data_IF_608486152832
#
_entry.id   IF_608486152832
#
_cell.length_a   1.000
_cell.length_b   1.000
_cell.length_c   1.000
_cell.angle_alpha   90.00
_cell.angle_beta   90.00
_cell.angle_gamma   90.00
#
_symmetry.space_group_name_H-M   'P 1'
#
loop_
_entity.id
_entity.type
_entity.pdbx_description
1 polymer ?
#
# COMPACT_ATOMS: atom_id res chain seq x y z
N UNK A 1 -58.78 -40.03 -36.24
CA UNK A 1 -58.40 -40.41 -35.58
C UNK A 1 -57.60 -41.10 -34.47
N UNK A 2 -57.73 -41.23 -33.43
CA UNK A 2 -57.27 -41.63 -32.22
C UNK A 2 -55.88 -42.16 -31.64
N UNK A 3 -55.28 -41.64 -30.67
CA UNK A 3 -54.33 -42.63 -30.07
C UNK A 3 -52.96 -40.89 -29.90
N UNK A 4 -52.23 -41.47 -28.18
CA UNK A 4 -52.66 -42.27 -27.09
C UNK A 4 -51.82 -41.25 -26.32
N UNK A 5 -51.93 -40.65 -24.77
CA UNK A 5 -51.25 -40.32 -23.73
C UNK A 5 -50.29 -41.94 -23.25
N UNK A 6 -48.92 -41.65 -22.80
CA UNK A 6 -48.39 -42.27 -21.99
C UNK A 6 -47.73 -41.43 -20.96
N UNK A 7 -48.13 -41.76 -19.67
CA UNK A 7 -47.59 -41.66 -18.67
C UNK A 7 -45.90 -41.88 -17.90
N UNK A 8 -44.79 -41.02 -17.68
CA UNK A 8 -43.87 -41.87 -17.29
C UNK A 8 -43.55 -40.22 -16.54
N UNK A 9 -43.93 -41.10 -14.83
CA UNK A 9 -43.26 -40.19 -14.26
C UNK A 9 -42.84 -40.62 -12.99
N UNK A 10 -41.41 -41.78 -13.53
CA UNK A 10 -40.54 -42.10 -12.64
C UNK A 10 -39.19 -42.41 -12.95
N UNK A 11 -38.98 -40.96 -13.76
CA UNK A 11 -37.31 -40.63 -14.09
C UNK A 11 -36.81 -39.78 -13.10
N UNK A 12 -37.14 -39.25 -12.40
CA UNK A 12 -36.78 -37.67 -11.93
C UNK A 12 -36.46 -38.23 -10.71
N UNK A 13 -36.63 -39.06 -9.82
CA UNK A 13 -36.97 -39.45 -8.14
C UNK A 13 -35.21 -40.15 -8.38
N UNK A 14 -34.93 -41.01 -9.47
CA UNK A 14 -33.68 -42.50 -9.19
C UNK A 14 -32.52 -41.10 -9.64
N UNK A 15 -32.69 -40.11 -10.39
CA UNK A 15 -31.59 -39.04 -10.58
C UNK A 15 -31.14 -38.26 -9.39
N UNK A 16 -32.23 -37.67 -8.72
CA UNK A 16 -31.83 -36.85 -7.54
C UNK A 16 -31.09 -37.87 -6.60
N UNK A 17 -31.43 -39.21 -6.44
CA UNK A 17 -31.09 -39.95 -5.29
C UNK A 17 -29.82 -40.30 -5.79
N UNK A 18 -29.73 -40.77 -7.23
CA UNK A 18 -28.13 -41.12 -7.47
C UNK A 18 -26.45 -39.80 -7.90
N UNK A 19 -27.31 -38.61 -7.76
CA UNK A 19 -26.59 -37.39 -8.04
C UNK A 19 -25.93 -36.78 -6.21
N UNK A 20 -26.87 -37.16 -5.47
CA UNK A 20 -27.00 -37.08 -3.82
C UNK A 20 -25.46 -37.70 -3.58
N UNK A 21 -25.68 -39.25 -3.97
CA UNK A 21 -24.74 -40.11 -3.56
C UNK A 21 -23.84 -40.00 -4.08
N UNK A 22 -23.42 -39.78 -5.46
CA UNK A 22 -21.68 -39.47 -5.91
C UNK A 22 -21.49 -38.59 -5.42
N UNK A 23 -22.03 -37.30 -4.79
CA UNK A 23 -21.65 -36.09 -4.28
C UNK A 23 -21.17 -36.52 -2.66
N UNK A 24 -21.46 -37.20 -2.05
CA UNK A 24 -21.15 -37.36 -0.87
C UNK A 24 -20.39 -38.61 -1.16
N UNK A 25 -19.75 -39.43 -1.76
CA UNK A 25 -18.80 -40.74 -2.19
C UNK A 25 -17.74 -39.52 -2.73
N UNK A 26 -17.82 -38.58 -3.87
CA UNK A 26 -16.87 -37.38 -4.02
C UNK A 26 -16.19 -36.81 -3.29
N UNK A 27 -16.80 -36.44 -1.84
CA UNK A 27 -16.68 -35.55 -1.23
C UNK A 27 -15.73 -36.75 0.36
N UNK A 28 -15.98 -38.03 0.21
CA UNK A 28 -15.39 -38.92 1.33
C UNK A 28 -13.96 -39.03 0.40
N UNK A 29 -14.06 -39.37 -0.51
CA UNK A 29 -13.24 -40.20 -1.62
C UNK A 29 -11.81 -38.28 -1.84
N UNK A 30 -12.25 -37.32 -2.05
CA UNK A 30 -11.02 -36.22 -1.43
C UNK A 30 -10.49 -36.24 -0.45
N UNK A 31 -11.48 -36.24 0.60
CA UNK A 31 -10.98 -36.24 1.99
C UNK A 31 -9.94 -37.79 2.48
N UNK A 32 -10.03 -38.52 1.27
CA UNK A 32 -9.39 -40.00 2.11
C UNK A 32 -7.99 -39.56 1.08
N UNK A 33 -8.53 -39.26 -0.33
CA UNK A 33 -6.41 -39.03 -0.86
C UNK A 33 -6.25 -37.90 -0.36
N UNK A 34 -6.26 -36.50 0.30
CA UNK A 34 -5.96 -35.87 0.78
C UNK A 34 -5.03 -36.21 2.16
N UNK A 35 -5.59 -37.29 2.47
CA UNK A 35 -5.01 -37.95 3.96
C UNK A 35 -4.03 -39.16 3.20
N UNK A 36 -4.04 -39.26 2.47
CA UNK A 36 -3.14 -40.98 1.88
C UNK A 36 -1.91 -40.06 1.43
N UNK A 37 -1.76 -38.77 0.70
CA UNK A 37 -0.93 -38.11 0.12
C UNK A 37 0.13 -37.67 1.12
N UNK A 38 -0.59 -36.85 2.28
CA UNK A 38 0.27 -36.47 3.27
C UNK A 38 1.05 -37.61 4.01
N UNK A 39 0.81 -38.46 3.81
CA UNK A 39 1.63 -40.07 4.78
C UNK A 39 2.55 -40.33 3.89
N UNK A 40 3.04 -39.66 3.08
CA UNK A 40 4.18 -40.51 2.25
C UNK A 40 5.19 -39.56 2.31
N UNK A 41 5.10 -38.33 2.44
CA UNK A 41 6.26 -37.47 2.57
C UNK A 41 6.88 -37.23 3.45
N UNK A 42 6.77 -37.13 5.21
CA UNK A 42 7.53 -37.40 6.02
C UNK A 42 6.92 -37.25 7.30
N UNK A 43 7.55 -37.54 7.83
CA UNK A 43 6.90 -38.25 9.15
C UNK A 43 6.39 -36.88 10.52
N UNK A 44 5.40 -36.18 9.86
CA UNK A 44 4.44 -35.64 10.35
C UNK A 44 3.25 -35.99 11.25
N UNK A 45 3.61 -35.72 12.72
CA UNK A 45 2.73 -36.70 13.45
C UNK A 45 1.29 -36.33 13.49
N UNK A 46 0.27 -37.09 13.39
CA UNK A 46 -1.17 -37.37 12.78
C UNK A 46 -1.72 -36.53 13.99
N UNK A 47 -1.18 -35.68 15.03
CA UNK A 47 -1.54 -34.59 15.56
C UNK A 47 -1.44 -33.36 15.80
N UNK A 48 -0.60 -33.18 14.48
CA UNK A 48 -0.45 -31.64 13.47
C UNK A 48 -1.67 -31.54 12.49
N UNK A 49 -2.14 -32.45 11.88
CA UNK A 49 -2.53 -33.00 10.88
C UNK A 49 -4.20 -32.20 11.46
N UNK A 50 -4.55 -32.80 12.45
CA UNK A 50 -5.55 -33.19 13.72
C UNK A 50 -6.14 -31.49 13.70
N UNK A 51 -4.78 -31.01 14.59
CA UNK A 51 -4.98 -29.55 14.83
C UNK A 51 -4.96 -28.59 13.73
N UNK A 52 -4.71 -28.83 12.88
CA UNK A 52 -4.89 -28.20 11.45
C UNK A 52 -6.00 -28.07 11.10
N UNK A 53 -6.98 -29.12 11.13
CA UNK A 53 -8.34 -29.42 10.74
C UNK A 53 -9.53 -29.17 11.71
N UNK A 54 -9.15 -28.79 13.09
CA UNK A 54 -9.72 -28.61 14.17
C UNK A 54 -9.93 -27.50 14.40
N UNK A 55 -8.41 -26.66 14.07
CA UNK A 55 -8.55 -25.23 13.72
C UNK A 55 -9.17 -24.45 13.13
N UNK A 56 -9.90 -25.52 11.46
CA UNK A 56 -10.73 -24.70 10.56
C UNK A 56 -11.40 -25.64 10.75
N UNK A 57 -11.81 -26.55 11.49
CA UNK A 57 -13.46 -26.80 11.54
C UNK A 57 -14.13 -26.28 12.44
N UNK A 58 -13.55 -26.15 13.56
CA UNK A 58 -14.05 -25.53 15.09
C UNK A 58 -14.82 -24.29 14.59
N UNK A 59 -16.16 -24.07 14.98
CA UNK A 59 -17.70 -23.26 15.37
C UNK A 59 -16.92 -22.21 14.97
N UNK A 60 -18.13 -21.51 14.60
CA UNK A 60 -17.64 -19.74 14.17
C UNK A 60 -17.19 -19.28 15.57
N UNK A 61 -16.32 -18.30 15.21
CA UNK A 61 -15.93 -18.25 16.29
C UNK A 61 -16.56 -16.74 17.09
N UNK A 62 -16.51 -17.07 18.42
CA UNK A 62 -17.34 -15.97 19.14
C UNK A 62 -16.30 -15.31 19.83
N UNK A 63 -15.07 -14.62 19.04
CA UNK A 63 -14.23 -13.78 19.25
C UNK A 63 -15.30 -12.65 18.66
N UNK A 64 -14.56 -11.53 19.32
CA UNK A 64 -14.57 -10.28 19.09
C UNK A 64 -13.57 -9.42 18.81
N UNK A 65 -13.67 -8.31 17.97
CA UNK A 65 -12.65 -7.69 17.64
C UNK A 65 -11.85 -7.15 18.52
N UNK A 66 -10.96 -6.38 18.95
CA UNK A 66 -11.12 -5.40 19.95
C UNK A 66 -10.18 -3.96 19.02
N UNK A 67 -10.28 -3.31 19.00
CA UNK A 67 -9.08 -1.62 18.30
C UNK A 67 -8.64 -1.12 19.94
N UNK A 68 -7.23 -0.73 19.73
CA UNK A 68 -6.74 0.18 20.49
C UNK A 68 -5.78 0.71 19.56
N UNK A 69 -5.44 1.92 20.50
CA UNK A 69 -5.06 3.18 19.17
C UNK A 69 -3.65 3.76 20.61
N UNK A 70 -2.54 4.53 19.85
CA UNK A 70 -1.61 5.09 21.14
C UNK A 70 -1.32 6.35 20.43
N UNK A 71 -1.05 7.82 20.29
CA UNK A 71 -0.48 8.39 20.06
C UNK A 71 0.88 8.30 19.55
N UNK A 72 1.66 9.28 18.52
CA UNK A 72 2.99 8.81 18.79
C UNK A 72 3.56 9.61 17.45
N UNK A 73 4.85 10.14 18.50
CA UNK A 73 5.65 11.37 16.96
C UNK A 73 6.64 10.96 16.56
N UNK A 74 6.30 10.98 15.38
CA UNK A 74 7.85 10.78 14.29
C UNK A 74 8.85 11.56 14.59
N UNK A 75 10.09 11.53 14.67
CA UNK A 75 11.37 12.30 15.16
C UNK A 75 12.14 11.99 13.70
N UNK A 76 12.35 12.99 13.21
CA UNK A 76 13.17 13.31 11.28
C UNK A 76 14.98 13.42 12.37
N UNK A 77 15.16 12.72 11.06
CA UNK A 77 17.05 12.64 11.30
C UNK A 77 17.54 14.03 10.64
N UNK A 78 16.60 14.77 10.12
CA UNK A 78 16.86 15.68 9.38
C UNK A 78 15.71 16.84 8.78
N UNK A 79 15.78 18.07 9.10
CA UNK A 79 14.49 18.64 8.98
C UNK A 79 14.31 18.38 7.74
N UNK A 80 12.46 18.13 7.28
CA UNK A 80 12.10 17.62 6.15
C UNK A 80 12.06 19.36 5.39
N UNK A 81 12.50 19.65 4.37
CA UNK A 81 11.68 20.63 3.83
C UNK A 81 11.61 20.67 2.36
N UNK A 82 10.14 21.28 1.79
CA UNK A 82 9.61 21.31 1.00
C UNK A 82 9.39 22.31 0.50
N UNK A 83 8.78 22.45 -0.79
CA UNK A 83 8.33 23.88 -1.34
C UNK A 83 7.31 25.09 -0.18
N UNK A 84 6.34 24.16 0.03
CA UNK A 84 5.36 24.88 1.13
C UNK A 84 5.71 24.62 2.28
N UNK A 85 6.55 23.51 2.74
CA UNK A 85 6.32 23.48 4.35
C UNK A 85 7.66 22.70 4.81
N UNK A 86 7.93 23.25 6.21
CA UNK A 86 9.01 22.67 7.15
C UNK A 86 8.85 21.98 8.35
N UNK A 87 9.37 20.89 8.30
CA UNK A 87 9.34 19.91 9.78
C UNK A 87 10.31 19.13 10.46
N UNK A 88 10.33 18.93 11.65
CA UNK A 88 11.32 18.35 12.15
C UNK A 88 10.82 17.03 12.91
N UNK A 89 9.46 16.40 13.36
CA UNK A 89 8.60 16.26 13.51
C UNK A 89 7.38 15.45 12.72
N UNK A 90 6.67 14.31 12.88
CA UNK A 90 5.36 14.47 12.17
C UNK A 90 4.22 13.24 13.22
N UNK A 91 3.46 13.84 13.05
CA UNK A 91 1.93 13.69 13.78
C UNK A 91 1.69 12.10 13.85
N UNK A 92 1.63 11.10 14.45
CA UNK A 92 1.17 9.54 14.44
C UNK A 92 0.32 8.95 14.87
N UNK A 93 -0.16 8.00 15.14
CA UNK A 93 -1.26 7.04 15.79
C UNK A 93 -1.18 5.60 15.19
N UNK A 94 -0.36 4.89 16.30
CA UNK A 94 -0.31 4.04 16.05
C UNK A 94 -1.34 3.09 16.56
N UNK A 95 -2.04 1.76 16.09
CA UNK A 95 -3.19 0.92 16.05
C UNK A 95 -3.10 -0.27 16.07
N UNK A 96 -3.93 -1.11 17.19
CA UNK A 96 -3.47 -2.39 17.26
C UNK A 96 -4.87 -3.10 17.27
N UNK A 97 -5.55 -4.23 16.67
CA UNK A 97 -6.68 -5.17 16.42
C UNK A 97 -6.06 -6.17 17.11
N UNK A 98 -6.67 -6.94 17.98
CA UNK A 98 -6.66 -7.87 18.59
C UNK A 98 -7.96 -8.93 18.12
N UNK A 99 -7.81 -9.98 17.94
CA UNK A 99 -9.10 -11.67 17.88
C UNK A 99 -7.98 -12.73 17.48
N UNK A 100 -9.13 -13.43 18.87
CA UNK A 100 -8.74 -15.28 19.31
C UNK A 100 -7.05 -14.91 19.20
N UNK A 101 -6.31 -13.78 20.15
CA UNK A 101 -4.76 -14.32 20.61
C UNK A 101 -4.00 -13.72 19.39
N UNK A 102 -4.51 -13.06 18.20
CA UNK A 102 -3.26 -12.69 17.23
C UNK A 102 -3.56 -11.26 17.08
N UNK A 103 -2.76 -10.38 17.18
CA UNK A 103 -2.55 -8.84 16.98
C UNK A 103 -2.18 -8.49 15.53
N UNK A 104 -2.86 -7.52 14.69
CA UNK A 104 -2.64 -6.61 13.97
C UNK A 104 -2.28 -5.16 14.28
N UNK A 105 -1.10 -4.97 13.51
CA UNK A 105 -0.70 -3.41 13.76
C UNK A 105 -1.05 -2.88 12.65
N UNK A 106 -1.14 -1.40 12.48
CA UNK A 106 -1.29 -0.30 11.89
C UNK A 106 -0.55 0.75 12.03
N UNK A 107 -0.83 1.98 11.31
CA UNK A 107 -0.14 3.52 11.66
C UNK A 107 -1.13 4.80 10.76
N UNK A 108 -1.23 5.17 11.39
CA UNK A 108 -1.66 6.90 10.89
C UNK A 108 -0.13 8.10 11.15
N UNK A 109 0.19 7.97 10.00
CA UNK A 109 1.07 9.21 9.54
C UNK A 109 0.07 10.41 9.06
N UNK A 110 0.49 11.50 10.14
CA UNK A 110 -0.36 12.69 9.01
C UNK A 110 0.95 14.09 8.87
N UNK A 111 0.96 13.94 7.93
CA UNK A 111 1.88 15.21 7.09
C UNK A 111 0.74 15.97 6.53
N UNK A 112 1.04 17.74 6.77
CA UNK A 112 0.43 18.81 7.26
C UNK A 112 -0.66 18.89 5.90
N UNK A 113 -0.54 18.63 4.82
CA UNK A 113 -1.54 18.34 3.28
C UNK A 113 -2.32 17.31 3.79
N UNK A 114 -2.67 16.69 4.63
CA UNK A 114 -3.49 15.46 4.79
C UNK A 114 -5.19 16.48 5.67
N UNK A 115 -5.09 17.32 6.33
CA UNK A 115 -5.57 18.06 6.96
C UNK A 115 -6.09 17.09 8.26
N UNK A 116 -5.10 16.58 8.56
CA UNK A 116 -5.33 15.33 10.06
C UNK A 116 -4.76 15.64 10.80
N UNK A 117 -4.89 15.64 11.85
CA UNK A 117 -3.87 15.70 13.29
C UNK A 117 -4.13 14.32 14.43
N UNK A 118 -3.76 14.27 15.29
CA UNK A 118 -3.93 13.37 16.28
C UNK A 118 -4.86 13.41 17.24
N UNK A 119 -5.66 14.81 17.67
CA UNK A 119 -6.97 15.03 18.05
C UNK A 119 -8.23 14.53 16.74
N UNK A 120 -8.01 14.39 15.48
CA UNK A 120 -8.89 14.37 14.38
C UNK A 120 -9.10 12.77 14.42
N UNK A 121 -7.42 12.13 14.34
CA UNK A 121 -7.02 10.64 14.18
C UNK A 121 -8.29 9.86 15.15
N UNK A 122 -7.55 10.45 16.63
CA UNK A 122 -8.14 9.89 18.13
C UNK A 122 -9.29 9.60 18.30
N UNK A 123 -9.76 11.00 17.71
CA UNK A 123 -11.50 11.10 17.82
C UNK A 123 -12.02 10.41 16.47
N UNK A 124 -11.80 9.92 15.44
CA UNK A 124 -12.07 9.22 14.61
C UNK A 124 -12.21 7.45 14.65
N UNK A 125 -10.99 7.35 15.29
CA UNK A 125 -10.74 5.53 15.95
C UNK A 125 -11.75 5.39 17.13
N UNK A 126 -12.06 6.62 18.06
CA UNK A 126 -13.02 6.35 19.39
C UNK A 126 -14.62 5.87 18.59
N UNK A 127 -14.77 6.21 17.46
CA UNK A 127 -16.09 5.79 16.96
C UNK A 127 -16.16 4.31 16.69
N UNK A 128 -15.44 3.94 16.18
CA UNK A 128 -15.23 2.74 15.46
C UNK A 128 -15.45 1.31 16.48
N UNK A 129 -16.48 0.92 15.99
CA UNK A 129 -16.74 -0.52 16.95
C UNK A 129 -16.64 -2.16 16.13
N UNK A 130 -15.73 -2.35 15.89
CA UNK A 130 -15.61 -3.90 15.81
C UNK A 130 -15.61 -4.49 15.93
N UNK A 131 -16.58 -4.60 17.38
CA UNK A 131 -17.09 -5.85 18.14
C UNK A 131 -18.30 -6.21 17.32
N UNK A 132 -19.00 -5.32 16.34
CA UNK A 132 -20.29 -5.76 15.68
C UNK A 132 -19.55 -7.05 14.62
N UNK A 133 -18.81 -7.13 14.00
CA UNK A 133 -18.02 -8.20 13.52
C UNK A 133 -17.38 -9.02 14.15
N UNK A 134 -18.25 -10.76 13.70
CA UNK A 134 -17.61 -11.94 14.35
C UNK A 134 -16.64 -12.72 13.37
N UNK A 135 -16.64 -12.21 12.09
CA UNK A 135 -15.85 -12.40 11.35
C UNK A 135 -14.55 -11.63 10.84
N UNK A 136 -13.13 -11.31 10.96
CA UNK A 136 -12.37 -10.33 10.53
C UNK A 136 -12.75 -10.56 9.15
N UNK A 137 -12.64 -12.07 8.57
CA UNK A 137 -12.73 -11.78 7.07
C UNK A 137 -13.59 -11.22 6.08
N UNK A 138 -14.51 -10.59 6.99
CA UNK A 138 -15.60 -9.98 5.96
C UNK A 138 -15.00 -8.82 5.67
N UNK A 139 -13.79 -8.38 5.32
CA UNK A 139 -12.82 -7.64 4.99
C UNK A 139 -13.79 -6.10 4.53
N UNK A 140 -14.33 -6.57 3.63
CA UNK A 140 -15.39 -5.69 2.09
C UNK A 140 -16.39 -4.47 3.09
N UNK A 141 -17.16 -5.77 4.32
CA UNK A 141 -18.56 -4.90 4.79
C UNK A 141 -17.19 -4.67 6.15
N UNK A 142 -16.88 -4.74 6.85
CA UNK A 142 -15.67 -4.03 7.58
C UNK A 142 -15.06 -2.52 7.12
N UNK A 143 -14.23 -2.59 6.06
CA UNK A 143 -14.13 -1.24 5.52
C UNK A 143 -15.03 -0.09 5.05
N UNK A 144 -16.14 -0.87 4.50
CA UNK A 144 -17.44 -0.12 4.21
C UNK A 144 -17.88 0.71 5.39
N UNK A 145 -18.21 0.07 6.36
CA UNK A 145 -18.62 0.18 7.67
C UNK A 145 -17.61 2.09 8.17
N UNK A 146 -16.44 1.56 7.99
CA UNK A 146 -15.18 1.98 8.09
C UNK A 146 -15.42 3.81 7.64
N UNK A 147 -15.37 3.44 6.04
CA UNK A 147 -16.24 4.44 4.86
C UNK A 147 -16.81 5.37 5.38
N UNK A 148 -18.12 4.77 5.80
CA UNK A 148 -18.92 5.55 6.18
C UNK A 148 -19.25 6.29 7.57
N UNK A 149 -18.19 5.66 8.51
CA UNK A 149 -18.28 7.00 9.68
C UNK A 149 -18.39 8.29 9.21
N UNK A 150 -17.07 8.27 8.25
CA UNK A 150 -16.57 9.95 8.39
C UNK A 150 -16.61 9.75 6.66
N UNK A 151 -16.60 10.79 5.78
CA UNK A 151 -15.23 10.84 4.15
C UNK A 151 -14.47 11.13 4.42
N UNK A 152 -13.88 12.23 5.67
CA UNK A 152 -12.40 12.42 5.83
C UNK A 152 -11.92 11.47 6.58
N UNK A 153 -10.66 12.04 7.11
CA UNK A 153 -9.92 10.52 7.88
C UNK A 153 -9.18 9.88 7.08
N UNK A 154 -8.40 10.13 6.33
CA UNK A 154 -8.30 8.95 5.40
C UNK A 154 -6.84 8.10 6.09
N UNK A 155 -6.18 8.81 6.70
CA UNK A 155 -4.76 7.74 7.64
C UNK A 155 -5.33 7.60 8.64
N UNK A 156 -6.73 7.53 9.43
CA UNK A 156 -6.79 6.96 10.82
C UNK A 156 -7.66 5.33 9.46
N UNK A 157 -8.49 5.87 8.47
CA UNK A 157 -8.75 4.51 7.98
C UNK A 157 -7.69 3.67 7.30
N UNK A 158 -7.03 4.45 7.04
CA UNK A 158 -5.13 3.50 6.44
C UNK A 158 -5.08 2.51 7.50
N UNK A 159 -5.00 3.27 8.96
CA UNK A 159 -4.58 2.31 9.90
C UNK A 159 -5.22 1.26 10.49
N UNK A 160 -6.58 1.11 10.15
CA UNK A 160 -7.40 0.28 10.46
C UNK A 160 -7.13 -0.80 9.32
N UNK A 161 -6.94 -0.28 8.08
CA UNK A 161 -7.08 -1.47 7.10
C UNK A 161 -5.70 -1.88 6.93
N UNK A 162 -4.63 -1.39 7.58
CA UNK A 162 -3.26 -1.70 7.52
C UNK A 162 -2.95 -3.35 8.86
N UNK A 163 -3.65 -2.51 9.91
CA UNK A 163 -4.12 -3.86 10.89
C UNK A 163 -5.03 -4.75 10.76
N UNK A 164 -5.63 -4.45 10.14
CA UNK A 164 -6.71 -5.52 9.47
C UNK A 164 -6.49 -6.55 8.60
N UNK A 165 -5.10 -6.44 7.41
CA UNK A 165 -4.30 -7.09 6.38
C UNK A 165 -2.91 -8.22 7.55
N UNK A 166 -2.55 -6.94 8.72
CA UNK A 166 -1.45 -7.94 9.68
C UNK A 166 -2.17 -8.81 10.16
N UNK A 167 -3.26 -8.29 10.88
CA UNK A 167 -3.99 -9.87 11.30
C UNK A 167 -4.58 -10.49 10.38
N UNK A 168 -5.35 -10.76 9.74
CA UNK A 168 -5.77 -11.42 8.36
C UNK A 168 -4.10 -12.35 8.35
N UNK A 169 -3.34 -11.49 7.30
CA UNK A 169 -2.53 -12.78 7.21
C UNK A 169 -1.62 -13.37 8.27
N UNK A 170 -1.70 -13.17 9.00
CA UNK A 170 -1.28 -13.67 11.00
C UNK A 170 -2.19 -14.83 10.92
N UNK A 171 -3.58 -14.62 10.86
CA UNK A 171 -4.37 -15.61 10.93
C UNK A 171 -3.98 -16.96 9.89
N UNK A 172 -4.13 -16.23 8.73
CA UNK A 172 -3.24 -17.59 7.32
C UNK A 172 -2.36 -18.11 7.53
N UNK A 173 -1.45 -17.56 8.69
CA UNK A 173 -0.01 -17.77 8.62
C UNK A 173 1.05 -17.65 7.26
N UNK A 174 0.74 -16.55 6.54
CA UNK A 174 0.98 -15.90 5.35
C UNK A 174 1.17 -14.72 5.29
N UNK A 175 2.22 -14.12 4.80
CA UNK A 175 2.59 -12.68 4.08
C UNK A 175 1.71 -12.34 2.61
N UNK A 176 1.13 -11.02 2.90
CA UNK A 176 0.47 -10.66 2.09
C UNK A 176 0.93 -10.81 0.35
N UNK A 177 2.14 -10.18 0.14
CA UNK A 177 2.53 -10.27 -1.12
C UNK A 177 1.99 -11.88 -1.64
N UNK A 178 2.49 -13.20 -0.84
CA UNK A 178 1.94 -14.25 -1.34
C UNK A 178 0.91 -14.81 -1.41
N UNK A 179 -0.13 -13.98 -0.66
CA UNK A 179 -1.34 -14.25 -0.69
C UNK A 179 -2.35 -13.31 -1.63
N UNK A 180 -1.75 -12.66 -2.41
CA UNK A 180 -2.23 -11.90 -3.59
C UNK A 180 -0.99 -12.21 -5.09
N UNK A 181 -0.47 -13.80 -4.86
CA UNK A 181 0.34 -14.62 -5.66
C UNK A 181 1.59 -13.82 -6.40
N UNK A 182 2.25 -12.83 -5.53
CA UNK A 182 3.00 -12.09 -5.72
C UNK A 182 4.97 -12.70 -5.87
N UNK A 183 5.52 -12.02 -7.08
CA UNK A 183 6.85 -12.26 -6.77
C UNK A 183 7.20 -10.76 -6.10
N UNK A 184 8.20 -11.00 -4.85
CA UNK A 184 8.83 -10.44 -4.76
C UNK A 184 9.95 -9.52 -5.22
N UNK A 185 11.04 -10.73 -6.01
CA UNK A 185 11.91 -10.03 -6.67
C UNK A 185 11.24 -9.11 -7.90
N UNK A 186 10.17 -9.06 -8.27
CA UNK A 186 9.57 -7.49 -8.87
C UNK A 186 9.63 -6.26 -8.46
N UNK A 187 9.68 -6.28 -7.17
CA UNK A 187 9.90 -4.95 -6.76
C UNK A 187 10.83 -3.72 -7.63
N UNK A 188 10.69 -2.81 -7.77
CA UNK A 188 11.32 -1.71 -8.42
C UNK A 188 12.43 -1.29 -6.94
N UNK A 189 13.70 -1.08 -7.38
CA UNK A 189 14.47 -0.29 -6.18
C UNK A 189 13.73 1.28 -5.47
N UNK A 190 13.80 1.59 -4.18
CA UNK A 190 13.38 2.34 -4.09
C UNK A 190 13.91 3.87 -4.18
N UNK A 191 13.51 4.56 -4.40
CA UNK A 191 14.41 6.50 -4.08
C UNK A 191 14.49 6.44 -2.87
N UNK A 192 15.77 7.08 -2.67
CA UNK A 192 16.15 7.91 -1.68
C UNK A 192 15.76 9.52 -1.60
N UNK A 193 15.44 9.98 -0.59
CA UNK A 193 14.80 11.74 -0.86
C UNK A 193 15.85 12.25 -0.26
N UNK A 194 16.43 13.65 -1.21
CA UNK A 194 16.66 14.60 -1.16
C UNK A 194 15.98 15.94 -0.95
N UNK A 195 15.48 16.24 0.16
CA UNK A 195 14.83 17.46 0.60
C UNK A 195 15.30 18.70 0.17
N UNK A 196 14.66 19.75 -0.24
CA UNK A 196 15.69 21.06 -0.53
C UNK A 196 15.98 21.72 0.70
N UNK A 197 17.30 21.96 0.41
CA UNK A 197 18.44 22.74 1.49
C UNK A 197 19.63 23.39 1.05
N UNK A 198 20.23 23.76 1.93
CA UNK A 198 21.12 24.68 1.61
C UNK A 198 22.41 23.41 0.60
N UNK A 199 23.53 23.79 -0.37
CA UNK A 199 24.06 23.29 -1.01
C UNK A 199 24.74 22.32 -0.61
N UNK A 200 25.43 22.73 0.89
CA UNK A 200 26.28 21.35 1.53
C UNK A 200 25.54 20.55 2.39
N UNK A 201 24.32 20.96 2.49
CA UNK A 201 23.75 19.96 3.38
C UNK A 201 22.86 19.13 2.09
N UNK A 202 22.83 19.31 1.25
CA UNK A 202 22.31 18.25 -0.13
C UNK A 202 23.42 17.75 -0.71
N UNK A 203 24.82 18.16 -0.71
CA UNK A 203 26.05 17.51 -0.69
C UNK A 203 26.17 16.33 0.11
N UNK A 204 26.01 16.63 1.25
CA UNK A 204 25.96 15.77 2.90
C UNK A 204 24.91 14.54 2.81
N UNK A 205 23.59 15.02 1.76
CA UNK A 205 22.89 13.99 1.82
C UNK A 205 22.66 13.30 0.78
N UNK A 206 23.52 13.72 -0.68
CA UNK A 206 23.89 12.67 -1.47
C UNK A 206 25.14 11.74 -1.17
N UNK A 207 26.14 12.08 -0.22
CA UNK A 207 26.81 11.19 0.43
C UNK A 207 26.06 10.59 1.34
N UNK A 208 25.37 10.43 2.00
CA UNK A 208 24.53 9.78 2.95
C UNK A 208 23.81 8.49 1.96
N UNK A 209 23.37 9.39 1.08
CA UNK A 209 22.55 8.55 -0.27
C UNK A 209 23.37 7.58 -1.29
N UNK A 210 24.69 7.46 -0.32
CA UNK A 210 26.01 6.60 -1.88
C UNK A 210 25.42 5.35 -2.04
N UNK A 211 24.74 4.44 -0.71
CA UNK A 211 24.84 3.09 -1.44
C UNK A 211 23.21 2.89 -2.30
N UNK A 212 22.01 4.07 -2.36
CA UNK A 212 20.83 4.09 -3.42
C UNK A 212 21.44 4.18 -5.04
N UNK A 213 20.51 3.57 -5.50
CA UNK A 213 20.18 3.97 -6.96
C UNK A 213 19.79 4.69 -7.83
N UNK A 214 18.94 5.26 -7.20
CA UNK A 214 17.51 6.39 -7.45
C UNK A 214 17.87 7.62 -6.53
N UNK A 215 17.73 8.20 -6.93
CA UNK A 215 17.05 10.06 -5.77
C UNK A 215 16.25 10.19 -6.17
N UNK A 216 15.38 10.77 -4.97
CA UNK A 216 14.53 11.76 -5.12
C UNK A 216 14.95 13.11 -4.68
N UNK A 217 14.31 13.78 -5.74
CA UNK A 217 14.81 15.32 -5.49
C UNK A 217 13.49 16.06 -5.30
N UNK A 218 13.88 16.81 -3.97
CA UNK A 218 12.41 17.76 -3.74
C UNK A 218 12.83 19.15 -4.40
N UNK A 219 11.97 19.66 -5.24
CA UNK A 219 11.93 21.01 -6.07
C UNK A 219 10.23 21.34 -5.88
N UNK A 220 10.62 23.38 -6.44
CA UNK A 220 9.59 23.62 -6.61
C UNK A 220 9.62 25.15 -6.18
N UNK A 221 11.20 25.50 -5.56
CA UNK A 221 11.73 26.88 -5.27
C UNK A 221 13.06 27.61 -6.24
N UNK A 222 13.18 28.97 -5.95
CA UNK A 222 14.21 29.47 -6.73
C UNK A 222 14.84 28.59 -7.63
N UNK A 223 15.96 27.85 -6.44
CA UNK A 223 17.17 27.01 -6.15
C UNK A 223 17.12 25.82 -7.24
N UNK A 224 15.98 25.51 -7.34
CA UNK A 224 15.64 24.34 -8.45
C UNK A 224 17.08 23.84 -9.50
N UNK A 225 16.88 24.93 -10.19
CA UNK A 225 18.08 24.19 -10.90
C UNK A 225 19.92 24.01 -10.71
N UNK A 226 20.10 25.09 -9.33
CA UNK A 226 21.65 25.16 -8.65
C UNK A 226 20.91 23.62 -7.84
N UNK A 227 20.75 23.20 -6.81
CA UNK A 227 19.94 21.84 -6.27
C UNK A 227 20.79 20.43 -7.49
N UNK A 228 19.92 20.67 -8.68
CA UNK A 228 20.07 19.67 -9.55
C UNK A 228 21.95 19.53 -9.72
N UNK A 229 22.47 20.70 -10.15
CA UNK A 229 23.69 20.98 -10.88
C UNK A 229 24.31 20.91 -9.35
N UNK A 230 24.10 20.71 -7.98
CA UNK A 230 25.05 20.16 -7.03
C UNK A 230 25.16 19.05 -7.30
N UNK A 231 23.87 18.21 -6.99
CA UNK A 231 23.38 16.64 -7.44
C UNK A 231 24.44 16.05 -8.20
N UNK A 232 24.56 16.60 -9.67
CA UNK A 232 25.01 16.08 -11.05
C UNK A 232 26.71 16.50 -10.95
N UNK A 233 27.03 17.31 -9.89
CA UNK A 233 28.35 17.28 -9.74
C UNK A 233 29.09 16.10 -8.64
N UNK A 234 27.78 15.27 -8.09
CA UNK A 234 28.63 14.11 -7.35
C UNK A 234 28.40 13.23 -7.88
N UNK A 235 27.17 12.66 -8.82
CA UNK A 235 26.77 11.82 -8.86
C UNK A 235 26.11 11.93 -10.35
N UNK A 236 25.92 10.56 -11.05
CA UNK A 236 25.15 10.87 -12.40
C UNK A 236 24.02 9.61 -12.29
N UNK A 237 23.90 9.00 -10.84
CA UNK A 237 22.73 8.31 -10.45
C UNK A 237 21.62 8.86 -11.32
N UNK A 238 20.24 7.96 -11.75
CA UNK A 238 19.35 8.44 -11.52
C UNK A 238 18.73 9.16 -11.10
N UNK A 239 17.71 10.17 -11.35
CA UNK A 239 17.06 11.09 -10.27
C UNK A 239 15.51 11.14 -10.91
N UNK A 240 14.80 11.11 -9.95
CA UNK A 240 13.24 11.54 -10.43
C UNK A 240 13.01 13.04 -9.39
N UNK A 241 12.27 13.54 -9.48
CA UNK A 241 11.68 14.86 -8.93
C UNK A 241 10.32 14.87 -8.53
N UNK A 242 10.13 15.68 -7.63
CA UNK A 242 9.09 15.78 -7.01
C UNK A 242 8.91 17.49 -6.44
N UNK A 243 7.91 17.99 -7.18
CA UNK A 243 7.62 19.56 -7.33
C UNK A 243 7.19 19.80 -6.20
N UNK A 244 6.35 19.10 -5.45
CA UNK A 244 5.26 19.20 -4.20
C UNK A 244 4.32 20.45 -4.50
N UNK A 245 3.57 20.70 -6.08
CA UNK A 245 2.94 21.49 -6.34
C UNK A 245 3.50 23.05 -6.78
N UNK A 246 5.28 23.19 -6.84
CA UNK A 246 5.67 24.57 -6.64
C UNK A 246 5.98 25.14 -8.41
N UNK A 247 5.62 24.79 -9.18
CA UNK A 247 5.49 25.58 -10.33
C UNK A 247 4.05 25.99 -10.79
N UNK A 248 4.01 27.10 -10.84
CA UNK A 248 2.69 28.03 -10.90
C UNK A 248 2.27 28.59 -13.31
N UNK A 249 3.60 27.98 -13.81
CA UNK A 249 3.83 28.35 -14.95
C UNK A 249 3.71 26.98 -16.27
N UNK A 250 3.06 26.93 -16.89
CA UNK A 250 2.93 25.29 -17.47
C UNK A 250 3.70 25.21 -18.72
N UNK A 251 4.18 26.47 -19.09
CA UNK A 251 5.64 27.03 -20.15
C UNK A 251 6.75 26.61 -19.30
N UNK A 252 6.94 27.03 -18.12
CA UNK A 252 7.92 27.19 -17.08
C UNK A 252 7.91 25.72 -16.67
N UNK A 253 7.56 25.04 -16.39
CA UNK A 253 7.60 23.34 -15.91
C UNK A 253 7.73 22.90 -17.65
N UNK A 254 7.39 23.38 -18.65
CA UNK A 254 7.95 22.52 -19.73
C UNK A 254 9.27 22.84 -20.03
N UNK A 255 9.59 24.13 -19.54
CA UNK A 255 10.96 24.16 -20.24
C UNK A 255 11.76 23.52 -19.05
N UNK A 256 11.88 23.48 -17.76
CA UNK A 256 12.22 22.69 -16.43
C UNK A 256 12.16 21.13 -16.84
N UNK A 257 11.31 20.45 -17.22
CA UNK A 257 11.03 19.07 -17.95
C UNK A 257 12.04 18.81 -18.87
N UNK A 258 12.18 19.69 -19.52
CA UNK A 258 13.02 19.49 -20.88
C UNK A 258 14.77 19.44 -20.30
N UNK A 259 15.01 20.15 -19.49
CA UNK A 259 16.15 20.84 -19.03
C UNK A 259 16.72 19.27 -18.45
N UNK A 260 15.64 19.04 -17.21
CA UNK A 260 15.93 17.74 -16.46
C UNK A 260 15.83 16.05 -16.94
N UNK A 261 15.25 16.61 -18.31
CA UNK A 261 15.29 14.84 -19.02
C UNK A 261 16.79 14.98 -19.77
N UNK A 262 17.31 15.87 -20.01
CA UNK A 262 19.19 16.02 -20.35
C UNK A 262 20.12 15.70 -19.04
N UNK A 263 19.57 15.67 -17.93
CA UNK A 263 20.15 15.23 -16.70
C UNK A 263 19.71 14.17 -15.97
N UNK A 264 19.25 13.29 -16.94
CA UNK A 264 19.27 11.84 -16.70
C UNK A 264 17.70 12.28 -15.46
N UNK A 265 16.79 12.90 -15.42
CA UNK A 265 15.60 12.33 -14.76
C UNK A 265 14.62 11.78 -15.64
N UNK A 266 14.32 10.56 -14.55
CA UNK A 266 13.68 9.97 -14.87
C UNK A 266 11.70 10.12 -15.24
N UNK A 267 10.90 11.16 -14.54
CA UNK A 267 9.98 11.30 -14.46
C UNK A 267 9.92 12.42 -13.32
N UNK A 268 8.61 13.45 -13.42
CA UNK A 268 8.14 14.42 -12.58
C UNK A 268 6.91 14.04 -11.80
N UNK A 269 6.69 13.84 -10.42
CA UNK A 269 5.92 14.34 -9.76
C UNK A 269 5.42 15.28 -9.29
N UNK A 270 3.47 15.79 -9.42
CA UNK A 270 3.54 16.82 -9.06
C UNK A 270 3.71 18.38 -9.18
N UNK A 271 4.18 18.64 -10.76
CA UNK A 271 4.51 19.72 -10.64
C UNK A 271 4.12 21.06 -10.50
N UNK A 272 3.06 21.18 -10.70
CA UNK A 272 1.66 21.92 -10.97
C UNK A 272 1.00 21.84 -9.50
N UNK A 273 0.02 22.80 -9.04
CA UNK A 273 -1.21 22.98 -8.49
C UNK A 273 -2.44 21.74 -8.99
N UNK A 274 -2.87 21.39 -7.98
CA UNK A 274 -3.67 20.11 -8.08
C UNK A 274 -5.04 20.30 -8.75
N UNK A 275 -5.27 21.75 -8.54
CA UNK A 275 -6.20 22.36 -8.96
C UNK A 275 -5.92 22.96 -10.48
N UNK A 276 -4.84 22.88 -11.13
CA UNK A 276 -5.00 23.66 -12.43
C UNK A 276 -4.49 22.17 -13.53
N UNK A 277 -5.72 21.66 -13.91
CA UNK A 277 -6.14 20.00 -15.07
C UNK A 277 -6.11 20.20 -16.09
N UNK A 278 -6.42 21.52 -16.87
CA UNK A 278 -6.40 21.80 -18.49
C UNK A 278 -4.31 22.02 -18.32
N UNK A 279 -4.14 22.87 -17.42
CA UNK A 279 -2.73 23.08 -17.92
C UNK A 279 -1.86 22.08 -17.60
N UNK A 280 -1.82 20.82 -16.74
CA UNK A 280 -1.64 20.15 -16.36
C UNK A 280 -1.82 18.50 -17.70
N UNK A 281 -2.81 18.80 -18.22
CA UNK A 281 -2.97 18.03 -19.35
C UNK A 281 -2.29 18.40 -20.63
N UNK A 282 -1.97 19.46 -20.86
CA UNK A 282 -1.34 19.94 -21.55
C UNK A 282 0.11 20.23 -21.79
N UNK A 283 0.97 20.39 -20.38
CA UNK A 283 1.79 20.27 -20.37
C UNK A 283 2.50 18.67 -20.37
N UNK A 284 1.39 17.45 -20.02
CA UNK A 284 1.43 15.81 -20.25
C UNK A 284 1.89 15.72 -21.50
N UNK A 285 1.03 16.49 -22.57
CA UNK A 285 0.78 16.26 -24.21
C UNK A 285 2.43 16.22 -24.68
N UNK A 286 3.06 17.49 -23.64
CA UNK A 286 4.10 18.38 -24.58
C UNK A 286 5.55 17.35 -23.99
N UNK A 287 5.37 16.64 -22.83
CA UNK A 287 6.12 16.48 -21.81
C UNK A 287 7.27 15.26 -22.40
N UNK A 288 8.20 15.52 -22.11
CA UNK A 288 9.15 14.65 -22.49
C UNK A 288 9.54 13.28 -21.56
N UNK A 289 9.07 13.58 -20.55
CA UNK A 289 9.05 12.51 -19.32
C UNK A 289 7.28 12.41 -18.72
N UNK A 290 7.84 11.06 -18.12
CA UNK A 290 6.24 10.86 -17.52
C UNK A 290 5.87 11.75 -16.67
N UNK A 291 4.71 12.54 -16.41
CA UNK A 291 4.26 12.92 -15.49
C UNK A 291 3.45 12.70 -14.69
N UNK A 292 3.74 12.17 -13.36
CA UNK A 292 2.80 11.64 -12.03
C UNK A 292 2.41 12.36 -11.24
N UNK A 293 0.90 11.96 -11.02
CA UNK A 293 0.01 12.64 -9.92
C UNK A 293 0.35 11.85 -8.43
N UNK A 294 0.82 13.31 -7.33
CA UNK A 294 0.54 12.74 -5.92
C UNK A 294 -0.43 13.33 -5.26
N UNK A 295 -0.55 14.75 -4.76
CA UNK A 295 -0.97 15.32 -4.41
C UNK A 295 -3.13 15.39 -4.73
N UNK A 296 -2.78 15.30 -6.34
CA UNK A 296 -4.01 15.50 -6.95
C UNK A 296 -5.06 14.17 -6.81
N UNK A 297 -4.29 13.10 -6.71
CA UNK A 297 -4.80 11.47 -6.78
C UNK A 297 -4.75 11.00 -5.44
N UNK A 298 -5.89 10.70 -4.70
CA UNK A 298 -6.35 10.48 -3.36
C UNK A 298 -7.09 8.93 -3.13
N UNK A 299 -8.31 9.09 -4.12
CA UNK A 299 -8.67 8.16 -3.51
C UNK A 299 -9.56 7.43 -5.19
N UNK A 300 -9.52 6.02 -5.00
CA UNK A 300 -9.87 5.20 -6.50
C UNK A 300 -10.80 5.80 -7.16
N UNK A 301 -12.02 6.98 -7.48
CA UNK A 301 -12.29 7.49 -8.23
C UNK A 301 -11.60 8.28 -9.04
N UNK A 302 -10.49 9.04 -8.45
CA UNK A 302 -9.68 9.91 -9.05
C UNK A 302 -8.85 9.23 -10.36
N UNK A 303 -8.73 8.26 -10.43
CA UNK A 303 -8.21 7.34 -11.12
C UNK A 303 -9.13 7.86 -12.88
N UNK A 304 -9.98 7.46 -12.64
CA UNK A 304 -10.85 8.04 -13.91
C UNK A 304 -10.96 9.62 -14.56
N UNK A 305 -10.83 10.38 -13.59
CA UNK A 305 -11.45 11.96 -13.24
C UNK A 305 -9.87 12.47 -14.01
N UNK A 306 -8.75 11.73 -13.67
CA UNK A 306 -7.66 12.27 -14.07
C UNK A 306 -6.88 11.23 -15.30
N UNK A 307 -7.26 10.52 -15.75
CA UNK A 307 -7.19 9.94 -17.09
C UNK A 307 -6.69 10.56 -18.12
N UNK A 308 -5.79 10.95 -18.46
CA UNK A 308 -5.66 11.97 -19.71
C UNK A 308 -4.58 13.22 -19.15
N UNK A 309 -4.68 13.55 -18.00
CA UNK A 309 -3.93 15.03 -17.36
C UNK A 309 -3.16 14.11 -16.72
N UNK A 310 -2.51 12.80 -15.93
CA UNK A 310 -1.14 12.61 -15.84
C UNK A 310 -0.69 10.83 -16.55
N UNK A 311 0.12 10.52 -16.48
CA UNK A 311 1.15 9.32 -17.39
C UNK A 311 0.69 8.38 -15.85
N UNK A 312 0.91 8.75 -14.97
CA UNK A 312 0.85 8.08 -13.89
C UNK A 312 0.50 8.72 -12.58
N UNK A 313 0.28 7.76 -11.66
CA UNK A 313 -0.61 8.15 -10.05
C UNK A 313 1.01 7.46 -9.22
N UNK A 314 0.73 8.03 -8.30
CA UNK A 314 1.76 7.51 -6.57
C UNK A 314 0.78 7.56 -5.60
N UNK A 315 0.48 6.11 -5.54
CA UNK A 315 -0.66 5.91 -4.01
C UNK A 315 0.37 5.67 -2.44
N UNK A 316 -0.44 6.27 -2.46
CA UNK A 316 0.20 6.44 -0.60
C UNK A 316 -0.85 5.59 0.35
N UNK A 317 -0.34 5.06 1.06
CA UNK A 317 -1.91 4.39 1.74
C UNK A 317 -2.32 5.12 2.99
N UNK A 318 -1.76 5.93 3.12
CA UNK A 318 -2.36 7.38 3.89
C UNK A 318 -3.61 8.82 3.40
N UNK A 319 -3.35 8.46 1.86
CA UNK A 319 -4.11 8.74 0.91
C UNK A 319 -5.38 8.06 1.06
N UNK A 320 -4.69 6.73 0.05
CA UNK A 320 -5.64 5.91 -0.20
C UNK A 320 -6.61 4.48 0.81
N UNK A 321 -6.43 5.31 2.04
CA UNK A 321 -7.50 4.54 3.17
C UNK A 321 -6.65 3.05 2.85
N UNK A 322 -6.14 2.75 2.82
CA UNK A 322 -5.05 1.53 3.30
C UNK A 322 -4.86 0.76 2.14
N UNK A 323 -4.51 -0.81 2.41
CA UNK A 323 -3.52 -1.21 1.31
C UNK A 323 -4.64 -2.18 0.24
N UNK A 324 -6.01 -2.34 0.58
CA UNK A 324 -7.34 -2.72 0.27
C UNK A 324 -7.55 -1.68 -1.27
N UNK A 325 -8.02 -0.55 -0.83
CA UNK A 325 -8.15 0.55 -2.01
C UNK A 325 -6.71 0.90 -2.88
N UNK A 326 -5.44 0.76 -2.54
CA UNK A 326 -4.44 0.62 -3.22
C UNK A 326 -4.07 -0.35 -3.97
N UNK A 327 -4.43 -1.97 -4.11
CA UNK A 327 -4.93 -2.65 -4.46
C UNK A 327 -5.44 -2.62 -5.87
N UNK A 328 -6.69 -2.04 -5.37
CA UNK A 328 -8.01 -2.06 -6.59
C UNK A 328 -7.31 -0.60 -6.96
N UNK A 329 -6.84 0.36 -6.82
CA UNK A 329 -6.14 1.71 -7.53
C UNK A 329 -5.25 1.34 -8.31
N UNK A 330 -4.29 0.30 -8.15
CA UNK A 330 -3.11 -0.42 -9.05
C UNK A 330 -3.86 -0.96 -10.24
N UNK A 331 -4.62 -2.25 -10.31
CA UNK A 331 -5.58 -2.84 -11.03
C UNK A 331 -5.95 -2.07 -11.63
N UNK A 332 -6.64 -0.62 -11.76
CA UNK A 332 -7.59 -0.01 -12.40
C UNK A 332 -6.80 0.72 -13.25
N UNK A 333 -5.82 1.16 -12.47
CA UNK A 333 -4.53 2.20 -13.02
C UNK A 333 -4.01 1.55 -14.09
N UNK A 334 -3.20 0.07 -14.05
CA UNK A 334 -3.28 -0.68 -15.18
C UNK A 334 -3.93 -1.30 -16.65
N UNK A 335 -5.21 -1.24 -16.06
CA UNK A 335 -6.61 -1.65 -17.37
C UNK A 335 -6.48 -0.44 -18.00
N UNK A 336 -6.22 0.90 -17.38
CA UNK A 336 -6.23 2.31 -18.47
C UNK A 336 -4.93 2.81 -18.68
N UNK A 337 -3.85 2.29 -19.11
CA UNK A 337 -2.34 2.19 -19.25
C UNK A 337 -1.56 2.84 -18.41
N UNK A 338 -1.70 3.49 -17.48
CA UNK A 338 -1.49 4.73 -16.43
C UNK A 338 -0.35 4.05 -15.54
N UNK A 339 0.91 4.47 -15.31
CA UNK A 339 1.75 4.46 -14.72
C UNK A 339 1.78 4.11 -13.16
N UNK A 340 2.05 3.56 -12.51
CA UNK A 340 1.96 3.32 -11.04
C UNK A 340 3.42 3.43 -10.00
N UNK A 341 3.32 4.57 -9.28
CA UNK A 341 4.25 4.45 -8.11
C UNK A 341 3.87 3.90 -6.83
N UNK A 342 4.33 3.28 -5.95
CA UNK A 342 4.15 3.76 -4.55
C UNK A 342 4.75 4.13 -3.54
N UNK A 343 4.25 4.83 -2.68
CA UNK A 343 4.78 5.97 -2.25
C UNK A 343 4.75 5.88 -0.41
N UNK A 344 5.45 6.30 0.27
CA UNK A 344 5.05 6.21 1.85
C UNK A 344 4.73 7.81 1.89
N UNK A 345 4.32 7.95 3.33
CA UNK A 345 4.71 9.34 4.17
C UNK A 345 6.53 9.19 4.70
N UNK A 346 6.32 10.18 5.67
CA UNK A 346 7.47 9.68 7.09
C UNK A 346 6.55 9.11 7.82
N UNK A 347 7.10 7.90 8.25
CA UNK A 347 6.16 6.58 8.34
C UNK A 347 7.08 5.69 9.13
N UNK A 348 6.70 4.91 10.24
CA UNK A 348 7.68 3.99 10.74
C UNK A 348 7.65 2.59 10.02
N UNK A 349 8.46 1.66 10.25
CA UNK A 349 8.20 0.19 9.30
C UNK A 349 7.12 -0.17 9.11
N UNK A 350 6.22 -0.14 10.23
CA UNK A 350 4.90 -0.42 10.51
C UNK A 350 4.03 0.05 8.60
N UNK A 351 3.93 1.45 8.29
CA UNK A 351 3.03 1.34 7.42
C UNK A 351 3.94 1.43 6.06
N UNK A 352 5.12 1.70 5.91
CA UNK A 352 6.45 1.45 5.12
C UNK A 352 6.13 0.21 4.29
N UNK A 353 6.34 -1.38 5.76
CA UNK A 353 6.19 -2.35 5.19
C UNK A 353 4.82 -2.76 4.56
N UNK A 354 3.74 -2.48 5.32
CA UNK A 354 2.47 -2.62 4.52
C UNK A 354 2.18 -2.17 2.97
N UNK A 355 3.05 -0.73 2.62
CA UNK A 355 3.12 -0.91 1.19
C UNK A 355 3.86 -1.19 0.49
N UNK A 356 4.70 -1.77 1.00
CA UNK A 356 5.66 -2.50 0.34
C UNK A 356 5.08 -3.74 -0.03
N UNK A 357 4.62 -4.28 0.70
CA UNK A 357 3.24 -5.64 0.18
C UNK A 357 3.20 -5.42 -1.37
N UNK A 358 2.67 -4.38 -1.93
CA UNK A 358 2.48 -3.88 -2.80
C UNK A 358 3.06 -3.22 -4.05
N UNK A 359 4.64 -3.43 -3.46
CA UNK A 359 6.08 -2.51 -4.36
C UNK A 359 6.19 -4.28 -5.63
N UNK A 360 5.89 -5.28 -5.63
CA UNK A 360 5.89 -5.96 -7.20
C UNK A 360 5.02 -5.73 -8.30
N UNK A 361 3.76 -4.94 -8.08
CA UNK A 361 2.84 -4.63 -8.93
C UNK A 361 3.08 -3.26 -9.90
N UNK A 362 4.40 -2.53 -9.26
CA UNK A 362 4.56 -0.89 -9.46
C UNK A 362 5.33 -0.77 -10.45
N UNK A 363 5.83 0.76 -10.74
CA UNK A 363 6.94 0.90 -12.01
C UNK A 363 8.17 1.56 -11.56
N UNK A 364 7.44 2.19 -10.18
CA UNK A 364 8.61 3.03 -9.32
C UNK A 364 7.69 3.03 -7.43
N UNK A 365 8.85 2.80 -6.72
CA UNK A 365 8.88 3.00 -5.31
C UNK A 365 9.71 4.25 -4.96
N UNK A 366 9.02 4.36 -3.79
CA UNK A 366 9.36 5.37 -3.20
C UNK A 366 9.23 5.61 -1.80
N UNK A 367 9.45 4.27 -1.18
CA UNK A 367 9.64 3.44 0.38
C UNK A 367 10.93 3.64 1.42
N UNK A 368 11.17 5.04 1.26
CA UNK A 368 12.19 5.50 2.27
C UNK A 368 11.80 6.33 3.75
N UNK A 369 10.16 5.99 3.98
CA UNK A 369 10.09 6.98 4.90
C UNK A 369 10.54 6.48 6.37
N UNK A 370 10.92 5.21 6.75
CA UNK A 370 11.38 4.78 7.75
C UNK A 370 12.41 5.02 8.26
N UNK A 371 13.10 5.24 6.95
CA UNK A 371 14.84 5.78 7.23
C UNK A 371 14.97 7.57 7.46
N UNK A 372 14.43 7.63 7.12
CA UNK A 372 14.03 9.60 7.52
C UNK A 372 13.90 9.45 8.71
N UNK A 373 13.42 8.27 9.84
CA UNK A 373 13.21 8.46 11.03
C UNK A 373 14.11 8.57 12.02
N UNK A 374 14.27 8.92 13.44
CA UNK A 374 14.87 7.87 14.41
C UNK A 374 14.70 7.36 15.23
N UNK A 375 13.27 6.86 15.45
CA UNK A 375 12.66 6.60 16.41
C UNK A 375 11.60 5.66 15.76
N UNK A 376 11.71 4.55 14.94
CA UNK A 376 11.01 3.71 14.39
C UNK A 376 11.04 2.71 15.63
N UNK A 377 9.29 2.05 15.79
CA UNK A 377 8.97 1.16 16.91
C UNK A 377 8.77 -0.29 16.31
N UNK A 378 9.01 -0.12 15.17
CA UNK A 378 8.77 -1.52 14.76
C UNK A 378 10.35 -2.25 13.88
N UNK A 379 10.24 -3.49 13.98
CA UNK A 379 11.05 -4.29 13.23
C UNK A 379 10.16 -4.73 11.13
N UNK A 380 10.46 -4.43 9.94
CA UNK A 380 10.21 -4.71 9.18
C UNK A 380 10.51 -5.27 7.85
N UNK A 381 10.50 -4.67 6.91
CA UNK A 381 11.16 -4.37 5.40
C UNK A 381 12.88 -4.33 5.81
N UNK A 382 13.09 -4.84 4.69
CA UNK A 382 14.87 -4.16 4.73
C UNK A 382 15.21 -3.62 3.60
N UNK A 383 15.44 -2.50 3.63
CA UNK A 383 16.41 -1.56 2.32
C UNK A 383 17.75 -1.52 2.21
N UNK A 384 18.27 -2.34 0.97
CA UNK A 384 20.04 -2.73 1.30
C UNK A 384 20.68 -2.13 0.32
N UNK A 385 20.80 -1.23 -0.40
CA UNK A 385 21.36 -0.42 -1.68
C UNK A 385 20.22 -0.14 -2.72
N UNK A 386 18.67 0.51 -1.35
CA UNK A 386 17.74 0.90 -2.82
C UNK A 386 16.60 -0.58 -3.21
N UNK A 387 17.55 -1.49 -2.51
CA UNK A 387 16.50 -3.16 -2.70
C UNK A 387 15.89 -3.51 -1.72
N UNK A 388 14.27 -3.40 -2.04
CA UNK A 388 13.12 -3.19 -0.79
C UNK A 388 13.33 -5.07 -0.78
N UNK A 389 13.74 -5.70 0.67
CA UNK A 389 13.17 -7.03 0.91
C UNK A 389 11.62 -6.96 1.56
N UNK A 390 11.02 -7.88 1.09
CA UNK A 390 9.76 -8.34 1.97
C UNK A 390 9.88 -9.20 3.40
N UNK A 391 9.55 -9.10 4.34
CA UNK A 391 9.61 -9.69 5.61
C UNK A 391 9.09 -11.07 4.52
N UNK A 392 9.42 -12.57 4.98
CA UNK A 392 9.06 -14.01 4.76
C UNK A 392 8.13 -14.26 5.97
N UNK A 393 7.34 -13.16 6.41
CA UNK A 393 6.78 -13.57 7.84
C UNK A 393 5.40 -12.89 7.84
N UNK A 394 4.03 -14.12 8.42
CA UNK A 394 2.99 -13.45 8.67
C UNK A 394 2.61 -12.12 8.50
N UNK A 395 1.21 -11.72 7.89
CA UNK A 395 1.07 -10.50 7.90
C UNK A 395 1.11 -9.54 7.18
N UNK A 396 1.23 -8.24 7.52
CA UNK A 396 2.16 -7.17 6.22
C UNK A 396 4.11 -7.51 6.90
N UNK A 397 4.35 -8.80 7.70
CA UNK A 397 5.42 -9.22 8.45
C UNK A 397 6.46 -7.63 8.94
N UNK A 398 5.62 -7.50 10.27
CA UNK A 398 6.46 -6.65 11.14
C UNK A 398 6.07 -7.38 12.77
N UNK A 399 7.04 -6.78 13.31
CA UNK A 399 7.35 -6.95 14.91
C UNK A 399 7.77 -5.67 15.50
N UNK A 400 6.85 -5.63 16.61
CA UNK A 400 7.49 -4.41 17.77
C UNK A 400 8.80 -4.69 17.94
N UNK A 401 9.58 -3.33 18.35
CA UNK A 401 10.39 -3.35 18.68
C UNK A 401 11.06 -3.11 19.86
#
# INVERSE_FOLDING_TARGET
MAFGRSTTTHGTTLLANTILTLDMKRRQFITAMGLGALALATPFSLSSAERLTDKWLSQPSSGKMRLSFTPYELQLRHAFNLAKSSRTTTPDVLVRIEYEGFTGYGEASMPPYLGESIDSVCRFLSKVDLSQFSDPFRLEDILAYIDSIDKDNRAAKASIDIALHDLLGKIMGQPWYKIWGLNPERSPLTSFTIGIDTEEMVRQKVEEAHPYKVLKVKMGLDNDRATIETIRSMTDRPICVDVNQGWDSKEHALEMIHWLKERGCLFVEQPMPKEMIDETAWLRERSPLPIIADEAFQRLPDITRFKGVYDGINIKLMKSTGMHEAYKMITLARALDMKVMIGCMTETSCAVTAAAQLSPLVDWADLDGNLLISNDCFDGLKIVEGKVTLPDAPGIGVTPL
#
